data_IF_837457700854
#
_entry.id   IF_837457700854
#
_cell.length_a   1.000
_cell.length_b   1.000
_cell.length_c   1.000
_cell.angle_alpha   90.00
_cell.angle_beta   90.00
_cell.angle_gamma   90.00
#
_symmetry.space_group_name_H-M   'P 1'
#
loop_
_entity.id
_entity.type
_entity.pdbx_description
1 polymer ?
#
# COMPACT_ATOMS: atom_id res chain seq x y z
N UNK A 1 -0.63 -10.61 -14.73
CA UNK A 1 -1.09 -11.00 -13.11
C UNK A 1 -0.16 -12.63 -12.60
N UNK A 2 0.71 -12.45 -12.04
CA UNK A 2 1.49 -13.00 -11.79
C UNK A 2 0.79 -14.46 -10.70
N UNK A 3 0.99 -15.72 -10.87
CA UNK A 3 0.54 -17.22 -10.76
C UNK A 3 1.41 -17.43 -9.69
N UNK A 4 1.73 -17.56 -8.72
CA UNK A 4 2.89 -18.10 -7.91
C UNK A 4 2.68 -19.68 -7.53
N UNK A 5 3.58 -20.69 -8.06
CA UNK A 5 3.37 -22.27 -7.81
C UNK A 5 3.67 -22.42 -6.81
N UNK A 6 3.46 -23.30 -6.12
CA UNK A 6 3.99 -23.95 -5.08
C UNK A 6 4.00 -25.52 -5.04
N UNK A 7 4.09 -26.13 -4.07
CA UNK A 7 4.19 -27.45 -3.90
C UNK A 7 2.70 -28.30 -3.77
N UNK A 8 1.98 -27.65 -3.51
CA UNK A 8 0.05 -27.66 -3.47
C UNK A 8 -0.45 -27.08 -4.68
N UNK A 9 -0.01 -26.58 -5.74
CA UNK A 9 -0.35 -25.86 -7.05
C UNK A 9 -0.16 -24.74 -7.26
N UNK A 10 -0.81 -23.96 -8.14
CA UNK A 10 -0.90 -22.74 -8.77
C UNK A 10 -1.69 -21.79 -7.57
N UNK A 11 -1.28 -20.54 -7.03
CA UNK A 11 -2.03 -19.47 -6.63
C UNK A 11 -1.75 -18.33 -6.27
N UNK A 12 -2.71 -17.62 -6.26
CA UNK A 12 -2.84 -15.89 -6.07
C UNK A 12 -2.54 -15.41 -4.58
N UNK A 13 -1.21 -14.25 -4.74
CA UNK A 13 -1.33 -13.87 -3.10
C UNK A 13 -1.36 -12.52 -3.72
N UNK A 14 -1.90 -11.79 -4.38
CA UNK A 14 -1.62 -10.73 -4.75
C UNK A 14 -3.38 -9.72 -4.53
N UNK A 15 -3.24 -8.51 -3.77
CA UNK A 15 -4.08 -7.86 -3.27
C UNK A 15 -4.17 -6.37 -4.15
N UNK A 16 -5.47 -5.81 -3.63
CA UNK A 16 -5.69 -4.00 -3.65
C UNK A 16 -5.71 -4.00 -2.73
N UNK A 17 -5.02 -2.48 -2.43
CA UNK A 17 -4.99 -2.29 -0.97
C UNK A 17 -5.06 -0.56 -1.51
N UNK A 18 -5.83 -0.07 -0.69
CA UNK A 18 -5.98 1.33 -0.78
C UNK A 18 -6.14 2.18 0.75
N UNK A 19 -5.51 2.86 0.95
CA UNK A 19 -6.08 4.03 2.21
C UNK A 19 -5.42 5.12 1.98
N UNK A 20 -5.69 6.00 2.98
CA UNK A 20 -6.11 7.86 2.80
C UNK A 20 -5.06 8.48 3.98
N UNK A 21 -4.55 9.44 3.58
CA UNK A 21 -4.44 10.55 4.49
C UNK A 21 -5.30 10.55 5.53
N UNK A 22 -5.26 10.71 7.25
CA UNK A 22 -5.94 11.19 7.73
C UNK A 22 -7.12 12.63 7.73
N UNK A 23 -8.21 12.29 7.59
CA UNK A 23 -9.26 13.25 7.09
C UNK A 23 -9.45 13.37 5.72
N UNK A 24 -9.16 12.85 5.26
CA UNK A 24 -8.88 12.46 3.69
C UNK A 24 -7.93 13.42 2.97
N UNK A 25 -7.48 14.28 3.81
CA UNK A 25 -7.16 15.47 3.38
C UNK A 25 -5.54 15.07 1.62
N UNK A 26 -6.24 16.01 0.96
CA UNK A 26 -5.18 16.45 -0.42
C UNK A 26 -4.17 16.88 -0.50
N UNK A 27 -3.42 15.92 0.70
CA UNK A 27 -1.55 16.37 1.00
C UNK A 27 -0.51 15.77 -0.35
N UNK A 28 -1.07 14.41 -0.48
CA UNK A 28 -0.30 14.07 -1.77
C UNK A 28 0.07 13.77 -2.88
N UNK A 29 0.88 15.20 -3.13
CA UNK A 29 1.00 15.88 -3.87
C UNK A 29 2.84 16.40 -4.07
N UNK A 30 3.15 17.16 -5.54
CA UNK A 30 4.40 17.20 -5.50
C UNK A 30 5.77 16.85 -4.67
N UNK A 31 6.52 17.62 -3.87
CA UNK A 31 7.31 16.23 -3.03
C UNK A 31 6.93 15.92 -2.21
N UNK A 32 5.99 15.62 -1.51
CA UNK A 32 5.75 15.07 -0.85
C UNK A 32 5.38 13.50 -1.58
N UNK A 33 4.46 13.75 -2.47
CA UNK A 33 4.30 12.39 -3.30
C UNK A 33 5.65 11.78 -3.97
N UNK A 34 6.22 12.32 -4.15
CA UNK A 34 7.89 11.51 -4.94
C UNK A 34 8.85 11.14 -3.46
N UNK A 35 8.29 11.65 -2.23
CA UNK A 35 9.25 11.09 -1.01
C UNK A 35 8.48 10.01 -0.57
N UNK A 36 7.06 9.99 -0.92
CA UNK A 36 6.32 8.47 -0.72
C UNK A 36 5.95 7.46 -1.50
N UNK A 37 6.35 8.09 -3.15
CA UNK A 37 6.61 6.87 -3.96
C UNK A 37 8.22 6.57 -3.77
N UNK A 38 9.08 7.09 -3.50
CA UNK A 38 10.45 6.53 -3.09
C UNK A 38 10.17 5.38 -1.73
N UNK A 39 9.31 5.70 -0.67
CA UNK A 39 9.67 4.76 0.47
C UNK A 39 8.61 3.97 0.30
N UNK A 40 7.42 3.80 -0.43
CA UNK A 40 7.06 2.88 -0.71
C UNK A 40 7.60 1.42 -0.53
N UNK A 41 8.62 1.27 -1.15
CA UNK A 41 9.50 0.20 -1.55
C UNK A 41 10.46 -0.37 -0.38
N UNK A 42 10.18 0.38 0.50
CA UNK A 42 11.49 0.19 1.83
C UNK A 42 11.17 -1.32 2.04
N UNK A 43 9.47 -1.49 2.07
CA UNK A 43 9.53 -2.71 2.54
C UNK A 43 10.08 -4.16 2.10
N UNK A 44 10.39 -3.96 0.81
CA UNK A 44 10.99 -4.87 0.25
C UNK A 44 12.20 -5.27 0.42
N UNK A 45 13.05 -3.90 1.31
CA UNK A 45 14.33 -4.83 1.88
C UNK A 45 14.35 -5.35 3.24
N UNK A 46 13.39 -5.11 3.88
CA UNK A 46 12.69 -6.02 4.90
C UNK A 46 11.80 -7.00 4.23
N UNK A 47 11.73 -7.28 3.34
CA UNK A 47 10.74 -8.22 3.58
C UNK A 47 10.58 -8.92 1.92
N UNK A 48 11.51 -9.50 1.06
CA UNK A 48 12.46 -9.54 -0.17
C UNK A 48 11.38 -10.27 -0.87
N UNK A 49 10.21 -11.06 -0.40
CA UNK A 49 9.49 -11.76 -1.23
C UNK A 49 7.59 -11.09 -1.08
N UNK A 50 7.65 -9.97 -0.72
CA UNK A 50 6.68 -8.75 -0.83
C UNK A 50 7.30 -7.96 -1.82
N UNK A 51 6.32 -7.83 -2.97
CA UNK A 51 6.33 -7.01 -4.19
C UNK A 51 5.53 -6.41 -4.55
N UNK A 52 5.20 -5.24 -4.84
CA UNK A 52 4.68 -4.16 -5.01
C UNK A 52 4.50 -3.67 -6.66
N UNK A 53 3.56 -4.31 -7.00
CA UNK A 53 3.43 -4.54 -8.95
C UNK A 53 2.93 -3.45 -9.28
N UNK A 54 1.85 -2.57 -8.64
CA UNK A 54 1.77 -1.52 -9.12
C UNK A 54 1.31 -0.87 -8.28
N UNK A 55 1.24 0.84 -8.08
CA UNK A 55 1.04 1.76 -7.09
C UNK A 55 0.06 2.87 -8.06
N UNK A 56 -0.29 3.69 -7.43
CA UNK A 56 -0.94 5.21 -7.37
C UNK A 56 -1.44 5.94 -6.83
N UNK A 57 -0.76 7.08 -6.26
CA UNK A 57 -0.74 7.95 -5.60
C UNK A 57 -1.40 9.25 -6.45
N UNK A 58 -2.77 9.07 -5.30
CA UNK A 58 -4.14 10.46 -6.01
C UNK A 58 -3.62 11.59 -4.63
N UNK A 59 -4.06 12.37 -4.89
CA UNK A 59 -3.65 13.60 -3.66
C UNK A 59 -4.32 13.18 -2.29
N UNK A 60 -5.58 12.74 -2.46
CA UNK A 60 -6.11 12.27 -1.15
C UNK A 60 -6.07 10.10 -0.77
N UNK A 61 -5.20 9.73 -1.67
CA UNK A 61 -5.48 8.01 -1.13
C UNK A 61 -4.14 7.35 -2.21
N UNK A 62 -3.84 6.30 -1.99
CA UNK A 62 -2.85 5.31 -2.58
C UNK A 62 -3.69 4.17 -2.79
N UNK A 63 -3.12 3.46 -4.12
CA UNK A 63 -3.70 2.49 -4.23
C UNK A 63 -2.48 1.13 -4.32
N UNK A 64 -2.30 0.57 -4.62
CA UNK A 64 -1.01 -1.02 -4.59
C UNK A 64 -1.62 -2.01 -5.15
N UNK A 65 -1.17 -2.72 -5.97
CA UNK A 65 -1.65 -3.87 -6.30
C UNK A 65 -0.04 -4.67 -5.88
N UNK A 66 -0.28 -5.80 -4.94
CA UNK A 66 0.69 -6.01 -3.92
C UNK A 66 0.84 -7.59 -3.87
N UNK A 67 1.96 -8.38 -3.89
CA UNK A 67 2.10 -9.60 -3.76
C UNK A 67 2.28 -10.16 -2.32
N UNK A 68 1.90 -10.50 -1.17
CA UNK A 68 1.95 -10.79 0.47
C UNK A 68 2.05 -12.45 0.00
N UNK A 69 3.56 -13.03 0.28
CA UNK A 69 2.93 -14.17 0.92
C UNK A 69 2.07 -14.88 1.95
N UNK A 70 1.56 -16.42 2.00
CA UNK A 70 0.71 -16.35 2.76
C UNK A 70 1.74 -16.22 4.70
N UNK A 71 2.89 -16.93 4.21
CA UNK A 71 3.62 -16.49 5.67
C UNK A 71 3.48 -15.01 6.58
N UNK A 72 2.58 -14.04 5.89
CA UNK A 72 2.57 -12.72 6.35
C UNK A 72 1.13 -12.16 6.16
N UNK A 73 0.44 -11.66 7.43
CA UNK A 73 -0.81 -11.29 7.45
C UNK A 73 -0.98 -9.83 6.06
N UNK A 74 -1.94 -9.72 5.49
CA UNK A 74 -2.22 -8.36 4.53
C UNK A 74 -2.16 -7.12 6.02
N UNK A 75 -2.53 -7.41 7.16
CA UNK A 75 -2.40 -6.58 8.15
C UNK A 75 -1.25 -5.80 8.62
N UNK A 76 -0.18 -7.17 8.88
CA UNK A 76 1.19 -6.40 9.12
C UNK A 76 1.64 -6.32 8.07
N UNK A 77 2.02 -6.76 6.75
CA UNK A 77 2.33 -6.09 5.46
C UNK A 77 2.09 -4.30 5.51
N UNK A 78 1.09 -4.01 5.54
CA UNK A 78 0.01 -2.83 5.22
C UNK A 78 0.78 -1.84 6.35
N UNK A 79 0.60 -2.28 7.71
CA UNK A 79 0.77 -1.66 8.86
C UNK A 79 2.24 -1.26 8.48
N UNK A 80 2.89 -1.90 8.35
CA UNK A 80 4.53 -1.88 8.11
C UNK A 80 4.39 -0.47 7.14
N UNK A 81 4.12 -0.33 6.25
CA UNK A 81 4.58 0.27 5.08
C UNK A 81 3.81 1.75 5.39
N UNK A 82 2.61 1.40 6.42
CA UNK A 82 2.16 2.76 6.56
C UNK A 82 2.77 3.60 7.57
N UNK A 83 2.95 2.57 8.80
CA UNK A 83 4.40 2.85 9.93
C UNK A 83 5.36 3.31 9.30
N UNK A 84 6.02 3.13 8.39
CA UNK A 84 7.72 3.04 7.78
C UNK A 84 6.98 4.90 7.34
N UNK A 85 6.45 4.83 6.24
CA UNK A 85 6.07 6.03 5.42
C UNK A 85 5.74 7.15 6.60
N UNK A 86 4.86 7.33 7.38
CA UNK A 86 4.49 7.82 8.27
C UNK A 86 5.37 8.55 8.86
N UNK A 87 6.83 7.85 9.33
CA UNK A 87 7.65 8.77 10.20
C UNK A 87 8.46 8.90 9.28
N UNK A 88 9.31 8.09 8.18
CA UNK A 88 9.56 9.38 7.15
C UNK A 88 9.35 10.59 7.02
N UNK A 89 7.98 10.14 6.46
CA UNK A 89 7.54 11.91 6.23
C UNK A 89 7.15 12.78 7.57
N UNK A 90 7.08 12.61 8.61
CA UNK A 90 6.97 13.28 9.50
C UNK A 90 8.15 13.90 10.02
N UNK A 91 9.35 12.84 9.86
CA UNK A 91 10.82 13.62 9.60
C UNK A 91 11.23 14.38 8.95
N UNK A 92 10.74 14.69 7.80
CA UNK A 92 11.67 15.38 6.54
C UNK A 92 10.10 16.20 6.25
N UNK A 93 9.18 16.50 6.89
CA UNK A 93 8.04 17.24 6.67
C UNK A 93 7.45 18.24 7.61
N UNK A 94 7.86 19.07 8.34
CA UNK A 94 7.84 20.05 8.96
C UNK A 94 6.46 20.16 9.33
N UNK A 95 6.11 21.19 8.62
CA UNK A 95 4.23 20.71 7.86
C UNK A 95 3.37 20.23 8.27
N UNK A 96 3.83 18.81 8.37
CA UNK A 96 3.03 17.71 8.37
C UNK A 96 2.31 17.67 10.19
N UNK A 97 3.63 17.80 10.74
CA UNK A 97 3.08 18.21 12.61
C UNK A 97 2.53 19.55 12.92
N UNK A 98 2.32 20.05 11.66
CA UNK A 98 1.46 20.69 12.13
C UNK A 98 -0.07 20.85 11.80
N UNK A 99 -0.64 20.05 11.29
CA UNK A 99 -1.75 19.10 10.90
C UNK A 99 -2.51 18.19 11.21
N UNK A 100 -1.36 17.52 11.53
CA UNK A 100 -1.47 16.01 12.36
C UNK A 100 -1.02 16.14 13.45
N UNK A 101 -1.41 15.15 14.60
CA UNK A 101 -1.02 15.44 15.65
C UNK A 101 -0.07 14.16 16.14
N UNK A 102 0.59 13.88 17.25
CA UNK A 102 1.41 12.53 17.20
C UNK A 102 2.32 12.32 16.06
N UNK A 103 1.63 11.13 16.50
CA UNK A 103 3.01 10.01 15.03
C UNK A 103 2.00 9.83 13.92
N UNK A 104 0.71 10.73 13.68
CA UNK A 104 -0.41 10.52 12.38
C UNK A 104 0.62 10.96 11.34
N UNK A 105 0.05 10.20 10.29
CA UNK A 105 -0.14 10.87 9.01
C UNK A 105 -1.61 10.03 7.94
N UNK A 106 -1.21 8.79 8.18
CA UNK A 106 -2.69 8.36 7.41
C UNK A 106 -3.68 7.65 8.70
N UNK A 107 -5.03 7.80 7.92
CA UNK A 107 -5.81 6.91 8.65
C UNK A 107 -5.84 6.00 9.36
N UNK A 108 -6.45 5.19 9.80
CA UNK A 108 -6.27 4.31 11.01
C UNK A 108 -7.25 3.36 9.42
N UNK A 109 -6.24 1.58 9.40
CA UNK A 109 -7.44 1.07 8.45
C UNK A 109 -6.99 1.02 6.84
N UNK A 110 -7.28 0.43 6.51
CA UNK A 110 -6.96 0.24 4.97
C UNK A 110 -8.60 -0.37 4.13
N UNK A 111 -8.17 -0.37 2.88
CA UNK A 111 -9.37 -1.86 2.11
C UNK A 111 -8.35 -2.29 1.50
N UNK A 112 -8.73 -3.50 1.35
CA UNK A 112 -8.06 -4.88 1.05
C UNK A 112 -9.36 -5.83 -0.26
N UNK A 113 -8.87 -6.07 -0.91
CA UNK A 113 -9.38 -7.42 -1.54
C UNK A 113 -8.59 -7.84 -2.61
N UNK A 114 -8.41 -9.68 -2.60
CA UNK A 114 -7.87 -10.08 -3.55
C UNK A 114 -7.87 -10.17 -4.62
N UNK A 115 -6.81 -9.95 -5.46
CA UNK A 115 -6.62 -10.03 -7.30
C UNK A 115 -7.02 -11.37 -7.57
N UNK A 116 -8.29 -11.96 -8.25
CA UNK A 116 -8.54 -13.35 -8.52
C UNK A 116 -7.69 -14.42 -9.51
N UNK A 117 -7.97 -14.98 -9.72
CA UNK A 117 -7.08 -15.44 -10.85
C UNK A 117 -7.49 -15.74 -12.24
N UNK A 118 -8.83 -15.35 -12.31
CA UNK A 118 -10.05 -15.64 -13.22
C UNK A 118 -9.98 -14.05 -13.58
N UNK A 119 -9.68 -13.84 -14.97
CA UNK A 119 -9.70 -12.10 -15.76
C UNK A 119 -10.64 -11.64 -15.55
N UNK A 120 -12.23 -12.47 -16.14
CA UNK A 120 -13.49 -11.87 -16.11
C UNK A 120 -14.03 -11.59 -14.44
N UNK A 121 -13.24 -11.77 -13.54
CA UNK A 121 -13.34 -11.43 -12.21
C UNK A 121 -12.91 -10.15 -12.42
N UNK A 122 -11.80 -10.57 -12.52
CA UNK A 122 -10.74 -9.06 -12.27
C UNK A 122 -11.52 -8.13 -12.95
N UNK A 123 -11.58 -8.47 -14.26
CA UNK A 123 -12.22 -6.72 -15.08
C UNK A 123 -13.89 -6.38 -14.72
N UNK A 124 -14.58 -7.25 -13.93
CA UNK A 124 -15.38 -7.18 -13.40
C UNK A 124 -15.48 -5.84 -12.24
N UNK A 125 -14.36 -6.15 -11.46
CA UNK A 125 -13.70 -5.75 -10.08
C UNK A 125 -13.43 -4.25 -10.80
N UNK A 126 -12.63 -4.23 -11.60
CA UNK A 126 -11.65 -2.62 -11.98
C UNK A 126 -13.51 -1.93 -12.59
N UNK A 127 -14.06 -2.59 -13.39
CA UNK A 127 -16.08 -1.85 -13.69
C UNK A 127 -16.11 -1.38 -12.50
N UNK A 128 -16.24 -1.84 -11.46
CA UNK A 128 -16.81 -0.91 -10.27
C UNK A 128 -16.16 -0.29 -9.78
#
# INVERSE_FOLDING_TARGET
>A
MEIMISAHGAYHHQYHIVWIPKYRKKVLKNQLKEFVESHLFDIQEYHPDVEIKKYSIQRDHIRLVIVIPTRYSVSEIVGKIKANTSREIRKNFEWVKKIYWRNEFWSPGFFSSTVGVNEDVIKKYIEY
#
